data_IF_378259547805
#
_entry.id   IF_378259547805
#
_cell.length_a   1.000
_cell.length_b   1.000
_cell.length_c   1.000
_cell.angle_alpha   90.00
_cell.angle_beta   90.00
_cell.angle_gamma   90.00
#
_symmetry.space_group_name_H-M   'P 1'
#
loop_
_entity.id
_entity.type
_entity.pdbx_description
1 polymer ?
#
# COMPACT_ATOMS: atom_id res chain seq x y z
N UNK A 1 -40.63 10.60 -17.87
CA UNK A 1 -39.23 11.77 -17.36
C UNK A 1 -39.05 11.05 -15.85
N UNK A 2 -38.94 10.89 -14.90
CA UNK A 2 -38.13 10.41 -13.63
C UNK A 2 -37.06 9.52 -13.81
N UNK A 3 -37.35 8.53 -14.79
CA UNK A 3 -36.23 7.29 -15.38
C UNK A 3 -34.89 7.81 -15.89
N UNK A 4 -34.84 8.87 -17.02
CA UNK A 4 -34.39 9.42 -17.35
C UNK A 4 -33.16 10.32 -16.90
N UNK A 5 -33.76 11.25 -15.57
CA UNK A 5 -33.22 11.66 -14.27
C UNK A 5 -32.43 10.66 -13.80
N UNK A 6 -32.97 9.47 -13.35
CA UNK A 6 -32.07 8.27 -12.67
C UNK A 6 -30.91 7.71 -13.58
N UNK A 7 -30.80 7.32 -14.57
CA UNK A 7 -30.07 6.90 -15.49
C UNK A 7 -28.55 8.03 -15.61
N UNK A 8 -29.13 9.42 -15.80
CA UNK A 8 -28.27 10.85 -15.87
C UNK A 8 -26.94 10.54 -14.46
N UNK A 9 -28.12 10.16 -12.94
CA UNK A 9 -27.79 10.30 -12.17
C UNK A 9 -25.72 8.72 -11.91
N UNK A 10 -27.13 7.55 -12.30
CA UNK A 10 -25.99 6.46 -12.48
C UNK A 10 -24.55 6.52 -13.09
N UNK A 11 -24.45 7.16 -13.99
CA UNK A 11 -23.22 7.90 -14.98
C UNK A 11 -22.77 8.93 -13.91
N UNK A 12 -23.09 10.16 -13.18
CA UNK A 12 -22.55 10.18 -12.10
C UNK A 12 -21.69 9.71 -11.44
N UNK A 13 -22.33 9.02 -10.35
CA UNK A 13 -21.50 8.19 -9.62
C UNK A 13 -20.66 7.14 -10.61
N UNK A 14 -20.69 6.43 -11.86
CA UNK A 14 -19.70 5.99 -12.69
C UNK A 14 -18.45 6.70 -12.97
N UNK A 15 -18.63 8.21 -12.92
CA UNK A 15 -17.75 9.10 -12.98
C UNK A 15 -16.56 9.43 -11.55
N UNK A 16 -17.46 9.52 -10.81
CA UNK A 16 -16.85 10.06 -9.01
C UNK A 16 -16.26 8.03 -8.82
N UNK A 17 -16.77 7.37 -9.36
CA UNK A 17 -16.27 6.24 -9.02
C UNK A 17 -14.70 5.80 -9.86
N UNK A 18 -14.04 6.74 -10.63
CA UNK A 18 -13.28 6.54 -11.64
C UNK A 18 -11.89 6.74 -10.36
N UNK A 19 -12.08 8.03 -9.56
CA UNK A 19 -10.89 8.09 -8.87
C UNK A 19 -10.67 7.29 -7.47
N UNK A 20 -11.87 6.02 -7.91
CA UNK A 20 -12.17 5.54 -6.44
C UNK A 20 -11.42 3.70 -6.40
N UNK A 21 -10.46 3.10 -5.66
CA UNK A 21 -10.65 1.65 -5.79
C UNK A 21 -11.76 1.02 -6.17
N UNK A 22 -13.24 1.22 -6.02
CA UNK A 22 -13.91 0.43 -6.62
C UNK A 22 -13.92 0.68 -8.56
N UNK A 23 -13.46 1.81 -8.89
CA UNK A 23 -13.51 2.18 -10.23
C UNK A 23 -15.30 2.53 -10.51
N UNK A 24 -14.97 3.22 -11.85
CA UNK A 24 -15.97 3.83 -12.52
C UNK A 24 -17.44 3.04 -12.78
N UNK A 25 -16.87 1.58 -13.64
CA UNK A 25 -17.78 1.01 -13.67
C UNK A 25 -18.21 0.27 -12.92
N UNK A 26 -17.51 -0.35 -11.84
CA UNK A 26 -18.29 -0.72 -10.49
C UNK A 26 -18.96 -0.01 -10.01
N UNK A 27 -18.88 1.44 -9.54
CA UNK A 27 -19.81 2.17 -9.24
C UNK A 27 -21.03 2.52 -9.84
N UNK A 28 -21.12 2.34 -11.54
CA UNK A 28 -22.04 2.62 -12.20
C UNK A 28 -22.84 1.89 -11.97
N UNK A 29 -22.26 -0.22 -11.96
CA UNK A 29 -23.22 -0.94 -11.90
C UNK A 29 -23.54 -1.07 -10.88
N UNK A 30 -22.96 -0.72 -9.22
CA UNK A 30 -23.83 -0.64 -7.94
C UNK A 30 -24.75 0.18 -8.19
N UNK A 31 -24.48 1.54 -8.83
CA UNK A 31 -25.29 2.17 -8.73
C UNK A 31 -27.35 1.92 -9.42
N UNK A 32 -26.79 1.35 -10.68
CA UNK A 32 -27.81 1.00 -11.34
C UNK A 32 -28.41 -0.29 -10.94
N UNK A 33 -27.76 -1.56 -10.15
CA UNK A 33 -28.63 -2.05 -8.95
C UNK A 33 -29.34 -2.11 -8.21
N UNK A 34 -28.86 -0.71 -7.27
CA UNK A 34 -28.99 -0.80 -5.98
C UNK A 34 -29.91 0.59 -5.76
N UNK A 35 -29.19 1.39 -6.57
CA UNK A 35 -30.05 2.69 -6.19
C UNK A 35 -28.80 4.13 -7.12
N UNK A 36 -29.15 5.05 -6.85
CA UNK A 36 -27.92 5.86 -7.04
C UNK A 36 -27.46 6.39 -5.94
N UNK A 37 -28.55 6.93 -5.24
CA UNK A 37 -28.06 7.04 -3.41
C UNK A 37 -27.23 6.11 -2.61
N UNK A 38 -27.60 4.91 -3.01
CA UNK A 38 -26.91 3.75 -2.25
C UNK A 38 -25.39 3.82 -3.17
N UNK A 39 -25.08 3.84 -3.94
CA UNK A 39 -24.04 3.21 -5.05
C UNK A 39 -23.18 4.85 -4.75
N UNK A 40 -23.69 6.00 -4.51
CA UNK A 40 -22.99 7.57 -3.58
C UNK A 40 -22.35 6.59 -2.35
N UNK A 41 -23.09 6.20 -1.73
CA UNK A 41 -22.20 5.92 -0.14
C UNK A 41 -21.38 4.28 -0.49
N UNK A 42 -21.49 3.39 -1.49
CA UNK A 42 -20.40 3.09 -1.74
C UNK A 42 -19.16 3.64 -1.94
N UNK A 43 -19.13 4.27 -2.98
CA UNK A 43 -18.02 4.78 -4.06
C UNK A 43 -17.26 5.84 -2.78
N UNK A 44 -18.14 6.83 -2.34
CA UNK A 44 -17.71 7.38 -1.19
C UNK A 44 -16.41 7.17 0.16
N UNK A 45 -17.78 5.50 0.34
CA UNK A 45 -16.43 4.95 1.24
C UNK A 45 -15.34 4.33 0.67
N UNK A 46 -15.49 3.85 -0.40
CA UNK A 46 -14.21 3.68 -0.96
C UNK A 46 -13.18 4.09 -1.27
N UNK A 47 -11.85 3.44 -1.17
CA UNK A 47 -10.98 4.32 -0.89
C UNK A 47 -10.64 4.86 -2.11
N UNK A 48 -9.45 6.34 -1.83
CA UNK A 48 -8.94 6.95 -2.92
C UNK A 48 -7.76 6.23 -3.55
N UNK A 49 -7.71 6.47 -4.90
CA UNK A 49 -6.49 6.05 -5.21
C UNK A 49 -5.11 6.61 -4.93
N UNK A 50 -5.47 7.91 -4.81
CA UNK A 50 -4.00 8.54 -4.54
C UNK A 50 -3.49 8.45 -2.62
N UNK A 51 -4.51 7.95 -2.02
CA UNK A 51 -4.17 7.45 -0.50
C UNK A 51 -3.41 6.21 -0.72
N UNK A 52 -3.18 5.53 -1.27
CA UNK A 52 -2.92 4.09 -1.78
C UNK A 52 -1.94 4.12 -2.29
N UNK A 53 -1.75 5.29 -3.85
CA UNK A 53 -0.15 5.21 -3.87
C UNK A 53 1.24 6.17 -2.87
N UNK A 54 0.62 6.96 -2.48
CA UNK A 54 1.20 7.79 -1.08
C UNK A 54 1.74 6.82 -0.13
N UNK A 55 0.97 5.93 0.24
CA UNK A 55 0.80 4.74 1.59
C UNK A 55 2.34 3.85 0.59
N UNK A 56 2.17 3.07 -0.80
CA UNK A 56 2.56 2.70 -1.14
C UNK A 56 4.63 2.89 -1.32
N UNK A 57 4.36 4.79 -1.86
CA UNK A 57 5.60 5.22 -1.79
C UNK A 57 6.37 5.19 -0.47
N UNK A 58 5.68 5.70 0.36
CA UNK A 58 6.59 5.66 1.95
C UNK A 58 6.92 4.24 2.54
N UNK A 59 5.71 2.77 2.10
CA UNK A 59 6.32 1.42 2.22
C UNK A 59 7.15 1.43 2.01
N UNK A 60 7.53 2.02 0.24
CA UNK A 60 9.26 1.33 -0.61
C UNK A 60 10.26 2.29 0.05
N UNK A 61 10.24 3.57 0.71
CA UNK A 61 10.70 4.78 1.25
C UNK A 61 11.23 3.71 2.51
N UNK A 62 10.66 3.03 3.16
CA UNK A 62 10.96 2.50 4.85
C UNK A 62 11.17 1.12 4.62
N UNK A 63 11.21 0.41 3.57
CA UNK A 63 11.50 -0.80 2.99
C UNK A 63 13.22 -0.61 2.54
N UNK A 64 13.74 0.43 1.94
CA UNK A 64 14.80 1.04 1.30
C UNK A 64 15.76 1.17 2.41
N UNK A 65 15.21 1.97 3.23
CA UNK A 65 16.17 3.22 4.64
C UNK A 65 16.40 1.50 5.58
N UNK A 66 15.44 0.39 5.54
CA UNK A 66 15.64 -0.48 6.32
C UNK A 66 16.53 -1.38 5.85
N UNK A 67 16.86 -1.90 4.24
CA UNK A 67 17.72 -2.17 3.68
C UNK A 67 18.98 -1.79 3.71
N UNK A 68 19.06 -0.41 3.54
CA UNK A 68 20.50 0.35 3.53
C UNK A 68 20.85 0.22 4.76
N UNK A 69 20.28 0.49 6.29
CA UNK A 69 20.31 0.23 7.74
C UNK A 69 21.16 -1.18 7.30
N UNK A 70 20.28 -2.09 7.58
CA UNK A 70 20.60 -3.70 7.53
C UNK A 70 22.43 -3.69 6.56
N UNK A 71 22.34 -3.02 5.60
CA UNK A 71 23.43 -3.51 5.11
C UNK A 71 24.58 -2.52 5.92
N UNK A 72 24.84 -1.16 6.01
CA UNK A 72 25.33 -1.01 7.16
C UNK A 72 26.03 -1.68 8.32
N UNK A 73 24.67 -1.88 9.47
CA UNK A 73 24.87 -3.08 10.11
C UNK A 73 25.64 -4.25 9.74
N UNK A 74 25.34 -4.88 9.01
CA UNK A 74 26.67 -5.94 8.40
C UNK A 74 27.73 -5.54 8.01
N UNK A 75 28.19 -4.48 7.94
CA UNK A 75 29.48 -3.88 7.22
C UNK A 75 30.77 -3.57 8.57
N UNK A 76 29.37 -3.44 9.51
CA UNK A 76 30.30 -2.45 11.15
C UNK A 76 30.49 -4.19 11.98
N UNK A 77 29.66 -4.92 11.67
CA UNK A 77 30.06 -5.95 12.38
C UNK A 77 30.43 -7.13 11.80
N UNK A 78 31.30 -6.66 10.38
CA UNK A 78 32.25 -7.62 9.87
C UNK A 78 33.86 -6.49 10.68
N UNK A 79 33.37 -5.30 10.40
CA UNK A 79 34.92 -4.51 10.98
C UNK A 79 35.16 -5.07 12.43
N UNK A 80 34.22 -5.05 13.32
CA UNK A 80 33.91 -5.47 14.66
C UNK A 80 34.88 -7.07 14.76
N UNK A 81 34.60 -8.03 13.85
CA UNK A 81 35.07 -8.93 13.54
C UNK A 81 36.54 -9.24 13.40
N UNK A 82 37.03 -8.36 12.30
CA UNK A 82 38.31 -7.98 11.90
C UNK A 82 39.19 -7.22 12.65
N UNK A 83 38.75 -6.56 13.85
CA UNK A 83 39.42 -5.57 14.90
C UNK A 83 39.57 -6.78 16.38
N UNK A 84 39.07 -8.40 15.93
CA UNK A 84 39.45 -9.22 17.06
C UNK A 84 38.46 -8.72 18.16
N UNK A 85 37.71 -7.93 17.96
CA UNK A 85 36.80 -7.98 19.41
C UNK A 85 35.35 -8.64 19.45
N UNK A 86 34.90 -9.10 18.53
CA UNK A 86 34.43 -10.53 18.35
C UNK A 86 34.58 -11.23 17.73
N UNK A 87 34.09 -12.66 18.50
CA UNK A 87 34.26 -14.09 18.31
C UNK A 87 33.67 -14.56 16.90
N UNK A 88 34.14 -15.57 16.45
CA UNK A 88 33.46 -16.18 14.80
C UNK A 88 32.19 -16.64 15.27
N UNK A 89 31.74 -16.75 16.64
CA UNK A 89 30.40 -17.49 17.20
C UNK A 89 29.20 -16.16 17.28
N UNK A 90 30.11 -15.32 17.82
CA UNK A 90 28.71 -13.77 18.40
C UNK A 90 28.96 -13.58 16.75
N UNK A 91 29.40 -13.25 15.84
CA UNK A 91 30.08 -12.87 14.31
C UNK A 91 28.34 -13.37 13.53
N UNK A 92 28.46 -14.79 13.76
CA UNK A 92 27.39 -15.75 13.22
C UNK A 92 26.11 -15.15 13.63
N UNK A 93 25.84 -15.19 14.87
CA UNK A 93 24.68 -15.00 15.47
C UNK A 93 24.06 -14.06 14.96
N UNK A 94 24.94 -12.37 15.47
CA UNK A 94 24.45 -10.96 14.51
C UNK A 94 23.92 -11.09 13.07
N UNK A 95 24.84 -11.76 12.46
CA UNK A 95 24.32 -11.61 10.84
C UNK A 95 23.19 -12.51 10.50
N UNK A 96 23.01 -14.09 11.40
CA UNK A 96 22.22 -14.33 11.10
C UNK A 96 20.67 -13.69 11.78
N UNK A 97 20.73 -12.92 12.76
CA UNK A 97 19.85 -12.29 13.21
C UNK A 97 19.14 -10.95 11.90
N UNK A 98 20.10 -10.59 11.80
CA UNK A 98 19.84 -9.22 10.66
C UNK A 98 19.26 -9.66 9.46
N UNK A 99 20.02 -10.88 8.92
CA UNK A 99 19.43 -11.45 7.56
C UNK A 99 18.07 -12.35 7.89
N UNK A 100 17.66 -12.28 9.68
CA UNK A 100 16.32 -12.79 9.38
C UNK A 100 16.34 -14.68 8.99
N UNK A 101 17.33 -15.17 8.48
CA UNK A 101 16.88 -16.87 8.79
C UNK A 101 16.78 -17.60 9.76
N UNK A 102 15.86 -17.89 10.54
CA UNK A 102 15.66 -18.63 11.74
C UNK A 102 15.85 -19.83 11.01
#
# INVERSE_FOLDING_TARGET
MIYLSWFVFTILVGILGTYRKIGGAGAFFLSLFLSPLIGVIFTLASEKLTDIAYKESMLKSVDEAKKANNLTDLEKLHELKEKGILTEEEYQEKKNKILGSN
#
